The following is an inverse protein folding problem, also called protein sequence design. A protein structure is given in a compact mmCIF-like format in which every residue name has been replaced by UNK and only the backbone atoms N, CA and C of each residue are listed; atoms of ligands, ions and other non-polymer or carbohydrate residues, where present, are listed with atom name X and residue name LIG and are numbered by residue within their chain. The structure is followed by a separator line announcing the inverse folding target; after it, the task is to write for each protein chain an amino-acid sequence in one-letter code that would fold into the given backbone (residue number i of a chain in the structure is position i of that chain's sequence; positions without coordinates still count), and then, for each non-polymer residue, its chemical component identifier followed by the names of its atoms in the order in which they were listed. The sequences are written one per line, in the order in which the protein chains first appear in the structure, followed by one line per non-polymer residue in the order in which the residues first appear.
data_IF_156869229693
#
_entry.id   IF_156869229693
#
_cell.length_a   1.000
_cell.length_b   1.000
_cell.length_c   1.000
_cell.angle_alpha   90.00
_cell.angle_beta   90.00
_cell.angle_gamma   90.00
#
_symmetry.space_group_name_H-M   'P 1'
#
loop_
_entity.id
_entity.type
_entity.pdbx_description
1 polymer ?
#
# COMPACT_ATOMS: atom_id res chain seq x y z
N UNK A 1 -0.17 12.60 32.61
CA UNK A 1 -1.78 12.52 31.75
C UNK A 1 -2.82 11.92 32.12
N UNK A 2 -3.83 12.58 31.73
CA UNK A 2 -5.40 11.24 31.92
C UNK A 2 -5.25 10.72 30.75
N UNK A 3 -6.07 9.53 31.15
CA UNK A 3 -6.37 8.60 29.58
C UNK A 3 -7.85 9.72 29.27
N UNK A 4 -7.42 9.41 27.69
CA UNK A 4 -9.19 9.91 27.69
C UNK A 4 -10.10 9.37 27.40
N UNK A 5 -10.23 8.11 27.20
CA UNK A 5 -11.08 6.65 27.31
C UNK A 5 -11.55 6.18 29.02
N UNK A 6 -10.37 6.05 29.66
CA UNK A 6 -10.59 5.45 31.25
C UNK A 6 -10.27 6.32 32.15
N UNK A 7 -9.82 7.56 31.76
CA UNK A 7 -9.30 8.16 33.10
C UNK A 7 -8.22 8.19 34.09
N UNK A 8 -7.69 7.36 33.45
CA UNK A 8 -6.65 6.71 34.20
C UNK A 8 -5.41 7.46 34.42
N UNK A 9 -4.70 8.05 35.82
CA UNK A 9 -3.45 8.71 35.60
C UNK A 9 -2.01 7.82 34.86
N UNK A 10 -1.51 8.58 34.35
CA UNK A 10 -0.47 7.97 33.70
C UNK A 10 0.75 9.37 33.40
N UNK A 11 1.94 8.82 33.10
CA UNK A 11 3.41 9.05 32.90
C UNK A 11 3.24 10.08 31.97
N UNK A 12 3.84 11.29 32.09
CA UNK A 12 3.89 12.36 30.53
C UNK A 12 4.85 11.48 29.38
N UNK A 13 5.55 10.56 29.17
CA UNK A 13 6.50 9.87 28.58
C UNK A 13 5.61 8.53 28.48
N UNK A 14 4.98 7.78 29.07
CA UNK A 14 3.68 6.55 28.83
C UNK A 14 3.15 6.42 26.92
N UNK A 15 3.92 5.85 26.49
CA UNK A 15 2.65 5.44 24.79
C UNK A 15 1.71 5.06 25.00
N UNK A 16 1.35 4.10 26.25
CA UNK A 16 0.19 3.44 26.73
C UNK A 16 -0.50 4.01 27.60
N UNK A 17 -2.07 3.97 27.73
CA UNK A 17 -2.46 3.98 29.37
C UNK A 17 -2.13 2.62 30.09
N UNK A 18 -1.82 2.42 30.91
CA UNK A 18 -1.76 1.41 32.26
C UNK A 18 -2.42 0.52 32.46
N UNK A 19 -3.53 1.81 32.65
CA UNK A 19 -5.57 0.88 32.79
C UNK A 19 -5.76 -0.01 31.76
N UNK A 20 -6.15 1.10 30.60
CA UNK A 20 -6.89 0.60 29.35
C UNK A 20 -6.18 -0.03 28.08
N UNK A 21 -4.82 0.23 28.14
CA UNK A 21 -4.14 -0.36 26.98
C UNK A 21 -4.13 0.55 25.68
N UNK A 22 -5.24 1.43 25.98
CA UNK A 22 -5.00 2.89 24.79
C UNK A 22 -3.79 3.82 24.71
N UNK A 23 -3.57 3.57 23.39
CA UNK A 23 -2.50 4.74 23.29
C UNK A 23 -2.79 5.99 23.47
N UNK A 24 -1.74 6.69 24.63
CA UNK A 24 -2.14 8.31 24.76
C UNK A 24 -1.09 8.89 23.80
N UNK A 25 -2.34 10.10 23.39
CA UNK A 25 -1.81 11.12 22.35
C UNK A 25 -0.98 12.37 22.91
N UNK A 26 0.20 11.77 23.18
CA UNK A 26 1.49 13.06 23.33
C UNK A 26 2.30 13.06 22.01
N UNK A 27 2.45 14.35 21.65
CA UNK A 27 3.50 14.78 20.79
C UNK A 27 3.29 16.22 20.49
N UNK A 28 4.32 17.03 21.43
CA UNK A 28 4.36 18.19 21.25
C UNK A 28 5.75 18.38 19.82
N UNK A 29 4.96 19.26 18.67
CA UNK A 29 5.59 19.48 17.34
C UNK A 29 7.05 19.35 17.84
N UNK A 30 7.19 18.83 16.05
CA UNK A 30 8.50 18.52 15.21
C UNK A 30 9.65 17.31 15.20
N UNK A 31 8.75 16.53 14.20
CA UNK A 31 9.61 16.66 13.00
C UNK A 31 9.36 17.03 11.61
N UNK A 32 9.47 18.12 11.47
CA UNK A 32 9.55 18.58 9.67
C UNK A 32 10.65 17.93 8.97
N UNK A 33 10.69 16.63 8.44
CA UNK A 33 11.17 16.34 7.01
C UNK A 33 10.77 17.50 6.21
N UNK A 34 11.59 18.29 5.24
CA UNK A 34 11.07 19.29 4.43
C UNK A 34 10.29 19.00 3.25
N UNK A 35 8.62 19.01 3.56
CA UNK A 35 7.77 19.22 2.35
C UNK A 35 8.36 20.09 1.66
N UNK A 36 9.05 20.30 0.71
CA UNK A 36 9.33 21.15 -0.34
C UNK A 36 8.42 20.79 -1.39
N UNK A 37 7.02 21.14 -1.13
CA UNK A 37 5.94 21.69 -1.79
C UNK A 37 6.97 22.62 -3.06
N UNK A 38 7.42 21.86 -3.97
CA UNK A 38 7.61 22.96 -4.94
C UNK A 38 7.00 22.74 -5.78
N UNK A 39 5.88 24.31 -5.30
CA UNK A 39 5.03 24.24 -6.59
C UNK A 39 5.62 24.61 -7.70
N UNK A 40 5.78 23.78 -8.69
CA UNK A 40 6.91 23.90 -9.65
C UNK A 40 6.52 25.19 -10.50
N UNK A 41 6.94 26.73 -10.00
CA UNK A 41 6.93 27.79 -10.95
C UNK A 41 6.17 27.33 -12.15
N UNK A 42 4.94 28.09 -12.62
CA UNK A 42 4.36 27.93 -13.92
C UNK A 42 5.38 28.34 -14.82
N UNK A 43 6.29 29.43 -14.55
CA UNK A 43 7.41 29.48 -15.45
C UNK A 43 8.63 28.30 -16.04
N UNK A 44 9.11 27.65 -14.95
CA UNK A 44 9.70 26.31 -14.98
C UNK A 44 8.82 25.39 -16.11
N UNK A 45 7.42 25.12 -16.02
CA UNK A 45 6.86 24.43 -16.80
C UNK A 45 6.88 24.90 -18.24
N UNK A 46 6.77 26.13 -18.67
CA UNK A 46 6.72 26.90 -19.88
C UNK A 46 7.99 26.89 -20.41
N UNK A 47 9.30 26.51 -19.05
CA UNK A 47 10.57 26.77 -19.92
C UNK A 47 10.92 24.89 -20.61
N UNK A 48 10.47 24.14 -19.55
CA UNK A 48 10.30 22.27 -20.05
C UNK A 48 9.77 22.37 -21.25
N UNK A 49 8.68 22.96 -21.49
CA UNK A 49 7.66 22.96 -22.86
C UNK A 49 8.45 23.60 -24.09
N UNK A 50 8.98 24.77 -23.92
CA UNK A 50 9.54 25.30 -24.82
C UNK A 50 11.05 24.03 -25.25
N UNK A 51 11.33 23.51 -24.38
CA UNK A 51 12.82 22.91 -24.22
C UNK A 51 12.35 21.45 -25.27
N UNK A 52 11.21 20.74 -25.27
CA UNK A 52 10.84 19.65 -25.51
C UNK A 52 10.31 20.05 -27.32
N UNK A 53 9.61 21.22 -27.28
CA UNK A 53 9.60 21.84 -28.44
C UNK A 53 10.83 21.76 -29.41
N UNK A 54 11.52 22.51 -29.16
CA UNK A 54 12.98 22.86 -29.76
C UNK A 54 13.21 21.67 -30.08
N UNK A 55 13.36 20.40 -29.19
CA UNK A 55 14.03 18.94 -29.19
C UNK A 55 13.11 18.46 -29.97
N UNK A 56 12.07 18.34 -30.70
CA UNK A 56 10.94 17.80 -31.93
C UNK A 56 11.46 18.52 -32.71
N UNK A 57 11.56 19.85 -32.97
CA UNK A 57 12.27 20.21 -33.97
C UNK A 57 13.32 20.16 -34.54
N UNK A 58 14.45 19.57 -33.80
CA UNK A 58 16.00 19.43 -34.50
C UNK A 58 15.56 17.91 -34.36
N UNK A 59 14.80 17.08 -34.10
CA UNK A 59 14.51 15.23 -34.47
C UNK A 59 13.96 15.60 -36.19
N UNK A 60 13.13 16.37 -36.01
CA UNK A 60 12.21 16.47 -37.38
C UNK A 60 12.87 17.23 -38.97
N UNK A 61 13.51 18.17 -38.26
CA UNK A 61 14.65 18.92 -39.59
C UNK A 61 15.77 18.64 -39.25
N UNK A 62 16.76 18.87 -38.63
CA UNK A 62 17.95 18.65 -38.92
C UNK A 62 18.53 17.23 -39.18
N UNK A 63 17.93 16.03 -38.81
CA UNK A 63 18.12 14.36 -38.90
C UNK A 63 17.80 13.99 -40.21
N UNK A 64 16.74 14.51 -40.55
CA UNK A 64 16.37 14.32 -42.40
C UNK A 64 17.33 14.57 -43.38
N UNK A 65 17.23 15.86 -43.06
CA UNK A 65 18.94 16.63 -43.33
C UNK A 65 20.08 16.29 -43.55
N UNK A 66 20.48 15.60 -42.62
CA UNK A 66 21.90 15.39 -42.35
C UNK A 66 21.93 13.67 -43.14
N UNK A 67 20.53 12.75 -42.60
CA UNK A 67 20.79 11.78 -43.33
C UNK A 67 20.74 11.39 -44.91
N UNK A 68 19.99 12.77 -45.73
CA UNK A 68 20.27 13.23 -46.82
C UNK A 68 22.12 13.52 -47.13
N UNK A 69 22.34 14.02 -46.43
CA UNK A 69 23.92 14.34 -47.04
C UNK A 69 25.01 13.69 -46.67
N UNK A 70 24.57 12.60 -45.77
CA UNK A 70 25.39 11.37 -45.46
C UNK A 70 26.71 12.04 -44.83
N UNK A 71 26.68 13.46 -44.06
CA UNK A 71 27.49 13.78 -42.71
C UNK A 71 27.17 13.20 -41.48
N UNK A 72 27.48 12.52 -41.31
CA UNK A 72 27.11 11.78 -39.69
C UNK A 72 27.50 11.73 -38.56
N UNK A 73 28.00 13.47 -38.30
CA UNK A 73 29.18 14.19 -37.10
C UNK A 73 28.75 13.35 -36.11
N UNK A 74 29.23 13.36 -34.66
CA UNK A 74 29.22 12.72 -33.26
C UNK A 74 28.28 13.56 -32.51
N UNK A 75 27.58 14.62 -32.94
CA UNK A 75 26.55 15.58 -32.54
C UNK A 75 25.13 14.83 -31.73
N UNK A 76 25.11 13.47 -32.04
CA UNK A 76 23.59 13.02 -31.78
C UNK A 76 23.88 12.35 -30.39
N UNK A 77 24.51 11.94 -29.71
CA UNK A 77 24.95 11.76 -28.82
C UNK A 77 24.56 12.47 -27.38
N UNK A 78 25.19 13.81 -28.00
CA UNK A 78 24.69 14.82 -27.18
C UNK A 78 23.06 15.12 -27.17
N UNK A 79 22.61 14.95 -27.85
CA UNK A 79 21.00 15.18 -28.21
C UNK A 79 20.34 13.90 -27.55
N UNK A 80 20.87 12.60 -27.89
CA UNK A 80 20.09 11.56 -27.03
C UNK A 80 20.75 11.59 -25.38
N UNK A 81 21.85 11.66 -24.90
CA UNK A 81 21.87 12.13 -23.31
C UNK A 81 21.28 13.21 -23.21
N UNK A 82 20.53 14.34 -23.61
CA UNK A 82 19.88 15.40 -23.04
C UNK A 82 18.47 14.95 -23.11
N UNK A 83 18.09 13.60 -23.85
CA UNK A 83 16.86 12.97 -23.64
C UNK A 83 16.54 12.19 -22.54
N UNK A 84 18.08 11.35 -22.28
CA UNK A 84 17.35 10.68 -21.22
C UNK A 84 17.70 11.27 -19.66
N UNK A 85 18.65 12.64 -19.82
CA UNK A 85 18.43 13.27 -18.56
C UNK A 85 17.06 13.87 -18.24
N UNK A 86 16.30 14.42 -19.55
CA UNK A 86 15.02 15.22 -19.41
C UNK A 86 14.17 13.84 -18.93
N UNK A 87 14.08 12.89 -19.73
CA UNK A 87 13.54 11.39 -19.05
C UNK A 87 13.78 11.03 -17.77
N UNK A 88 14.87 11.21 -16.79
CA UNK A 88 14.88 10.64 -15.41
C UNK A 88 14.63 11.98 -14.36
N UNK A 89 14.50 13.19 -15.16
CA UNK A 89 14.17 14.40 -14.64
C UNK A 89 12.59 14.11 -14.47
N UNK A 90 11.90 13.81 -15.05
CA UNK A 90 10.38 13.99 -15.35
C UNK A 90 10.01 12.42 -14.81
N UNK A 91 10.84 11.39 -14.70
CA UNK A 91 10.02 10.17 -14.09
C UNK A 91 9.58 10.12 -12.90
N UNK A 92 10.58 10.94 -11.80
CA UNK A 92 10.27 10.59 -10.31
C UNK A 92 8.68 10.85 -10.06
N UNK A 93 7.75 12.05 -10.93
CA UNK A 93 7.21 12.91 -10.84
C UNK A 93 5.59 11.95 -11.17
N UNK A 94 6.28 11.24 -11.92
CA UNK A 94 4.97 10.05 -12.34
C UNK A 94 4.16 9.19 -11.68
N UNK A 95 5.11 8.33 -10.84
CA UNK A 95 4.92 7.86 -9.69
C UNK A 95 3.80 7.98 -8.67
N UNK A 96 2.75 7.97 -8.61
CA UNK A 96 1.57 8.25 -7.50
C UNK A 96 2.49 8.28 -5.83
N UNK A 97 2.83 9.29 -5.23
CA UNK A 97 2.82 9.54 -3.30
C UNK A 97 1.82 8.61 -2.84
N UNK A 98 0.68 8.24 -3.53
CA UNK A 98 -0.23 7.45 -3.00
C UNK A 98 0.12 5.84 -2.74
N UNK A 99 0.88 5.10 -3.08
CA UNK A 99 1.69 3.93 -3.24
C UNK A 99 2.22 3.42 -1.68
N UNK A 100 3.21 4.61 -1.52
CA UNK A 100 3.96 4.59 -0.08
C UNK A 100 2.73 4.68 1.06
N UNK A 101 2.04 5.76 1.05
CA UNK A 101 1.06 6.07 2.27
C UNK A 101 -0.19 4.57 2.28
N UNK A 102 -0.81 3.99 1.58
CA UNK A 102 -1.02 2.67 1.74
C UNK A 102 -0.45 1.58 2.02
N UNK A 103 1.34 1.42 1.79
CA UNK A 103 1.91 0.48 2.27
C UNK A 103 1.91 0.18 3.67
N UNK A 104 2.38 2.13 4.30
CA UNK A 104 2.64 1.92 6.02
C UNK A 104 0.95 1.88 6.42
N UNK A 105 -0.17 2.02 6.06
CA UNK A 105 -1.15 1.89 6.80
C UNK A 105 -1.31 0.20 6.77
N UNK A 106 -0.66 -0.52 5.27
CA UNK A 106 -1.08 -2.25 5.60
C UNK A 106 -0.07 -2.55 6.51
N UNK A 107 1.02 -2.40 6.59
CA UNK A 107 2.41 -2.75 7.69
C UNK A 107 1.89 -2.48 9.09
N UNK A 108 1.62 -0.93 9.40
CA UNK A 108 0.79 -0.57 10.49
C UNK A 108 -0.55 -1.49 11.19
N UNK A 109 -1.61 -2.07 10.15
CA UNK A 109 -2.34 -2.85 10.62
C UNK A 109 -1.91 -4.35 10.70
N UNK A 110 -0.81 -4.35 9.94
CA UNK A 110 -0.13 -5.85 10.69
C UNK A 110 0.55 -5.90 11.77
N UNK A 111 1.06 -4.98 11.93
CA UNK A 111 2.06 -4.63 13.68
C UNK A 111 0.28 -5.05 14.46
N UNK A 112 -0.08 -3.96 13.99
CA UNK A 112 -1.69 -4.33 15.30
C UNK A 112 -2.07 -5.58 15.07
N UNK A 113 -2.02 -6.47 14.48
CA UNK A 113 -2.75 -7.76 13.91
C UNK A 113 -1.85 -9.02 14.67
N UNK A 114 -0.81 -8.77 15.00
CA UNK A 114 0.35 -9.44 15.07
C UNK A 114 0.36 -10.51 16.33
N UNK A 115 -0.53 -9.72 17.72
CA UNK A 115 -0.61 -10.52 18.43
C UNK A 115 -1.96 -11.67 18.50
N UNK A 116 -2.71 -10.98 17.33
CA UNK A 116 -3.93 -12.14 17.14
C UNK A 116 -3.24 -12.70 15.84
N UNK A 117 -1.97 -12.74 15.43
CA UNK A 117 -1.37 -14.44 14.36
C UNK A 117 -0.59 -14.88 14.93
N UNK A 118 -0.06 -13.99 15.85
CA UNK A 118 0.75 -15.63 17.25
C UNK A 118 -0.36 -16.40 17.89
N UNK A 119 -1.84 -15.76 18.42
CA UNK A 119 -2.49 -16.86 18.85
C UNK A 119 -2.81 -17.74 18.12
N UNK A 120 -2.96 -17.29 17.04
CA UNK A 120 -3.73 -18.15 16.10
C UNK A 120 -2.56 -19.43 15.67
N UNK A 121 -1.39 -18.98 16.37
CA UNK A 121 0.30 -20.05 15.68
C UNK A 121 0.55 -19.68 14.12
N UNK A 122 0.32 -18.55 14.11
CA UNK A 122 0.81 -17.85 12.55
C UNK A 122 2.18 -17.02 12.23
N UNK A 123 2.81 -17.43 12.27
CA UNK A 123 4.40 -16.75 12.29
C UNK A 123 4.61 -15.57 11.48
N UNK A 124 4.32 -14.47 12.05
CA UNK A 124 4.18 -12.88 11.07
C UNK A 124 5.41 -12.62 10.42
N UNK A 125 6.72 -13.59 10.55
CA UNK A 125 7.50 -13.30 9.38
C UNK A 125 7.25 -14.18 8.16
N UNK A 126 6.79 -14.99 8.32
CA UNK A 126 6.15 -15.69 6.93
C UNK A 126 4.66 -15.51 6.36
N UNK A 127 4.48 -14.08 6.79
CA UNK A 127 3.15 -13.80 6.23
C UNK A 127 3.07 -13.00 5.21
N UNK A 128 2.43 -13.61 4.14
CA UNK A 128 2.34 -12.78 2.85
C UNK A 128 0.61 -12.45 2.64
N UNK A 129 0.16 -10.91 2.55
CA UNK A 129 -1.17 -10.72 2.69
C UNK A 129 -1.50 -9.61 1.45
N UNK A 130 -2.38 -9.27 1.04
CA UNK A 130 -2.73 -7.81 0.55
C UNK A 130 -4.01 -7.34 1.67
N UNK A 131 -3.85 -5.66 1.36
CA UNK A 131 -4.63 -5.21 2.24
C UNK A 131 -5.65 -4.11 1.56
N UNK A 132 -7.07 -4.85 2.10
CA UNK A 132 -8.18 -3.57 1.53
C UNK A 132 -8.73 -2.80 2.51
N UNK A 133 -8.97 -1.46 2.00
CA UNK A 133 -9.21 -0.52 2.53
C UNK A 133 -11.15 0.56 1.89
N UNK A 134 -11.62 -0.84 1.01
CA UNK A 134 -12.80 -0.13 0.52
C UNK A 134 -13.89 -0.34 1.69
N UNK A 135 -14.57 0.61 1.68
CA UNK A 135 -15.91 0.28 2.64
C UNK A 135 -16.93 -0.14 2.16
N UNK A 136 -16.92 -0.83 1.24
CA UNK A 136 -18.09 -1.98 0.64
C UNK A 136 -17.79 -3.42 0.95
N UNK A 137 -16.19 -3.55 1.31
CA UNK A 137 -15.81 -4.87 1.39
C UNK A 137 -15.73 -5.56 2.96
N UNK A 138 -16.14 -4.09 3.69
CA UNK A 138 -15.89 -4.25 4.92
C UNK A 138 -16.59 -4.18 6.33
N UNK A 139 -16.98 -4.78 7.27
CA UNK A 139 -17.71 -5.14 7.91
C UNK A 139 -17.71 -4.35 9.10
N UNK A 140 -16.36 -3.47 9.45
CA UNK A 140 -16.25 -2.40 10.38
C UNK A 140 -16.12 -1.57 9.34
N UNK A 141 -16.59 0.15 9.57
CA UNK A 141 -16.08 1.34 8.71
C UNK A 141 -15.06 1.74 9.65
N UNK A 142 -13.97 2.07 8.65
CA UNK A 142 -12.63 2.45 9.17
C UNK A 142 -11.62 1.75 9.45
N UNK A 143 -11.64 0.47 9.19
CA UNK A 143 -11.23 -0.56 9.45
C UNK A 143 -9.83 -1.15 8.15
N UNK A 144 -9.10 -1.56 8.42
CA UNK A 144 -8.48 -2.51 6.89
C UNK A 144 -8.52 -4.00 7.27
N UNK A 145 -8.55 -4.51 6.07
CA UNK A 145 -8.80 -5.94 6.01
C UNK A 145 -7.99 -6.55 5.34
N UNK A 146 -6.51 -7.20 6.09
CA UNK A 146 -5.64 -7.97 5.38
C UNK A 146 -6.38 -9.44 5.01
N UNK A 147 -5.90 -9.93 4.22
CA UNK A 147 -6.08 -11.57 3.31
C UNK A 147 -4.84 -12.18 2.95
N UNK A 148 -4.55 -12.66 4.27
CA UNK A 148 -3.10 -13.86 3.61
C UNK A 148 -3.37 -14.41 4.16
N UNK A 149 -1.73 -15.73 3.92
CA UNK A 149 -1.58 -17.11 3.82
C UNK A 149 -0.04 -16.59 5.23
N UNK A 150 -0.13 -17.11 6.10
CA UNK A 150 1.38 -17.62 7.00
C UNK A 150 1.93 -18.95 7.38
N UNK A 151 2.75 -19.27 7.98
CA UNK A 151 3.37 -20.59 8.30
C UNK A 151 2.86 -20.18 9.66
N UNK A 152 2.31 -22.17 10.24
CA UNK A 152 2.45 -22.29 11.61
C UNK A 152 4.09 -22.83 12.06
N UNK A 153 3.29 -23.60 13.44
CA UNK A 153 4.84 -24.20 14.03
C UNK A 153 5.21 -25.21 13.60
N UNK A 154 4.04 -25.82 12.53
CA UNK A 154 4.30 -26.73 11.66
C UNK A 154 5.04 -27.18 9.93
N UNK A 155 4.92 -25.38 10.27
CA UNK A 155 5.77 -25.05 8.63
C UNK A 155 4.15 -25.36 7.57
N UNK A 156 3.02 -25.61 7.79
CA UNK A 156 2.05 -25.94 7.11
C UNK A 156 1.52 -24.33 6.90
N UNK A 157 0.72 -23.97 5.77
CA UNK A 157 0.11 -22.57 5.48
C UNK A 157 -1.29 -22.55 6.07
N UNK A 158 -1.66 -21.70 6.52
CA UNK A 158 -2.21 -21.03 7.22
C UNK A 158 -3.21 -19.56 6.32
N UNK A 159 -4.12 -19.22 6.33
CA UNK A 159 -4.53 -18.76 5.61
C UNK A 159 -5.63 -17.86 6.32
N UNK A 160 -5.60 -16.99 6.31
CA UNK A 160 -6.33 -15.68 7.34
C UNK A 160 -7.17 -13.84 6.44
N UNK A 161 -7.82 -14.09 7.15
CA UNK A 161 -8.31 -12.43 7.37
C UNK A 161 -8.66 -12.65 8.32
N UNK A 162 -8.62 -10.83 8.48
CA UNK A 162 -8.48 -9.94 9.87
C UNK A 162 -9.03 -8.44 9.61
N UNK A 163 -10.12 -7.96 9.75
CA UNK A 163 -10.50 -6.47 9.86
C UNK A 163 -9.75 -5.88 10.76
N UNK A 164 -8.62 -4.44 10.97
CA UNK A 164 -7.80 -3.78 11.95
C UNK A 164 -8.36 -2.54 11.93
N UNK A 165 -8.24 -2.33 12.73
CA UNK A 165 -8.92 -0.81 13.25
C UNK A 165 -7.66 0.03 13.95
N UNK A 166 -6.98 0.96 13.32
CA UNK A 166 -5.53 1.27 14.27
C UNK A 166 -6.23 2.08 15.66
N UNK A 167 -5.27 1.46 16.50
CA UNK A 167 -5.29 1.78 18.12
C UNK A 167 -7.04 0.95 18.53
N UNK A 168 -7.56 -0.05 18.18
CA UNK A 168 -8.72 -0.50 18.50
C UNK A 168 -8.03 -2.11 18.17
N UNK A 169 -7.10 -2.28 16.93
CA UNK A 169 -6.40 -3.83 17.31
C UNK A 169 -7.81 -4.72 16.24
N UNK A 170 -8.01 -6.15 16.05
CA UNK A 170 -8.16 -6.93 15.45
C UNK A 170 -9.97 -6.93 15.87
N UNK A 171 -10.97 -6.15 15.05
CA UNK A 171 -12.53 -6.00 15.37
C UNK A 171 -12.90 -7.56 14.80
N UNK A 172 -12.52 -8.10 13.61
CA UNK A 172 -13.32 -9.50 12.69
C UNK A 172 -12.02 -9.98 12.39
N UNK A 173 -12.21 -11.50 12.37
CA UNK A 173 -11.36 -12.35 12.18
C UNK A 173 -11.90 -13.65 11.76
N UNK A 174 -11.55 -14.22 10.29
CA UNK A 174 -11.77 -15.55 9.81
C UNK A 174 -10.28 -16.29 9.52
N UNK A 175 -10.08 -17.28 10.34
CA UNK A 175 -9.11 -18.46 9.82
C UNK A 175 -9.46 -19.15 8.43
N UNK A 176 -9.17 -19.34 7.14
CA UNK A 176 -9.28 -19.52 6.04
C UNK A 176 -8.83 -21.13 6.23
N UNK A 177 -9.58 -22.12 5.67
CA UNK A 177 -9.30 -23.50 5.46
C UNK A 177 -10.00 -24.23 4.27
N UNK A 178 -9.39 -24.75 3.34
CA UNK A 178 -7.84 -24.28 3.19
C UNK A 178 -6.89 -23.04 2.61
N UNK A 179 -6.20 -23.22 3.42
CA UNK A 179 -5.18 -21.60 3.31
C UNK A 179 -5.28 -21.17 1.31
N UNK A 180 -5.21 -21.80 0.76
CA UNK A 180 -5.16 -21.49 -1.06
C UNK A 180 -6.54 -21.00 -1.44
N UNK A 181 -7.66 -21.24 -0.37
CA UNK A 181 -8.91 -20.02 -0.71
C UNK A 181 -8.27 -18.48 -0.40
N UNK A 182 -7.24 -18.30 0.66
CA UNK A 182 -6.93 -16.85 0.79
C UNK A 182 -5.80 -16.48 -0.34
N UNK A 183 -5.51 -16.92 -1.11
CA UNK A 183 -5.24 -16.67 -2.53
C UNK A 183 -5.92 -16.53 -3.37
N UNK A 184 -7.36 -16.57 -3.55
CA UNK A 184 -8.56 -16.11 -4.26
C UNK A 184 -9.02 -14.85 -3.81
N UNK A 185 -8.33 -14.02 -2.77
CA UNK A 185 -8.92 -12.67 -2.69
C UNK A 185 -9.14 -11.92 -3.72
N UNK A 186 -8.78 -11.82 -4.82
CA UNK A 186 -9.27 -10.63 -6.06
C UNK A 186 -10.46 -11.51 -6.20
N UNK A 187 -11.03 -12.45 -6.56
CA UNK A 187 -12.14 -12.93 -6.36
C UNK A 187 -12.87 -13.11 -5.74
N UNK A 188 -12.61 -13.31 -4.27
CA UNK A 188 -13.92 -12.73 -3.72
C UNK A 188 -14.14 -11.49 -2.88
N UNK A 189 -13.40 -9.98 -3.48
CA UNK A 189 -13.35 -9.02 -3.43
C UNK A 189 -14.19 -9.06 -4.64
N UNK A 190 -13.89 -9.60 -6.03
CA UNK A 190 -14.92 -9.42 -6.90
C UNK A 190 -16.60 -9.92 -6.60
N UNK A 191 -16.60 -10.89 -5.95
CA UNK A 191 -17.97 -11.26 -5.83
C UNK A 191 -18.80 -10.11 -4.48
N UNK A 192 -17.84 -10.42 -3.45
CA UNK A 192 -18.53 -9.18 -2.60
C UNK A 192 -18.74 -7.86 -2.72
N UNK A 193 -17.98 -7.52 -3.97
CA UNK A 193 -18.97 -5.80 -4.84
C UNK A 193 -19.91 -6.14 -5.78
N UNK A 194 -20.01 -7.49 -5.99
CA UNK A 194 -21.25 -7.28 -7.11
C UNK A 194 -22.31 -7.83 -6.08
N UNK A 195 -22.12 -8.87 -5.08
CA UNK A 195 -23.56 -9.04 -3.94
C UNK A 195 -23.47 -8.42 -2.64
N UNK A 196 -22.78 -7.02 -2.22
CA UNK A 196 -23.15 -6.34 -1.92
C UNK A 196 -23.01 -6.78 -0.38
N UNK A 197 -21.65 -7.51 -0.25
CA UNK A 197 -21.37 -8.57 0.65
C UNK A 197 -20.17 -8.07 1.09
N UNK A 198 -19.68 -8.45 2.28
CA UNK A 198 -18.61 -8.02 3.37
C UNK A 198 -17.41 -9.53 2.67
N UNK A 199 -16.39 -8.98 2.41
CA UNK A 199 -15.48 -9.64 1.42
C UNK A 199 -14.85 -10.85 2.81
N UNK A 200 -14.70 -10.81 4.15
CA UNK A 200 -14.64 -11.97 4.84
C UNK A 200 -15.65 -13.04 5.07
N UNK A 201 -16.89 -12.93 4.62
CA UNK A 201 -18.17 -13.67 4.79
C UNK A 201 -17.89 -14.45 3.17
N UNK A 202 -17.60 -13.79 1.95
CA UNK A 202 -17.46 -14.56 0.72
C UNK A 202 -16.10 -15.02 0.89
N UNK A 203 -15.22 -15.27 1.20
CA UNK A 203 -13.83 -15.88 1.93
C UNK A 203 -14.45 -17.14 2.97
N UNK A 204 -15.32 -17.24 3.79
CA UNK A 204 -15.97 -18.09 4.73
C UNK A 204 -16.72 -19.03 3.93
N UNK A 205 -17.30 -18.38 2.69
CA UNK A 205 -18.15 -19.30 1.78
C UNK A 205 -17.70 -19.88 0.62
N UNK A 206 -16.87 -18.94 0.14
CA UNK A 206 -15.68 -20.08 -0.78
C UNK A 206 -14.81 -21.02 0.22
N UNK A 207 -14.49 -21.06 1.17
CA UNK A 207 -14.42 -22.46 2.09
C UNK A 207 -14.89 -23.47 2.49
N UNK A 208 -16.22 -22.98 3.12
CA UNK A 208 -17.33 -24.45 3.28
C UNK A 208 -18.03 -24.94 1.92
N UNK A 209 -17.62 -23.75 0.54
CA UNK A 209 -18.18 -25.00 -0.74
C UNK A 209 -16.99 -25.37 -1.35
N UNK A 210 -15.40 -25.21 -0.77
CA UNK A 210 -14.31 -25.59 -1.27
C UNK A 210 -14.26 -27.10 -0.72
N UNK A 211 -14.64 -27.21 1.07
CA UNK A 211 -14.55 -28.22 1.61
C UNK A 211 -15.72 -29.55 1.53
N UNK A 212 -17.23 -29.04 1.04
CA UNK A 212 -18.48 -29.37 0.51
C UNK A 212 -17.96 -29.96 -0.61
N UNK A 213 -17.26 -29.34 -1.66
CA UNK A 213 -16.80 -30.23 -3.06
C UNK A 213 -15.37 -31.38 -2.86
N UNK A 214 -14.48 -31.10 -2.12
CA UNK A 214 -13.46 -32.08 -1.59
C UNK A 214 -13.40 -32.48 -0.46
N UNK A 215 -14.30 -32.77 0.21
CA UNK A 215 -13.98 -33.29 1.73
C UNK A 215 -12.98 -34.48 1.76
N UNK A 216 -12.30 -34.16 2.72
CA UNK A 216 -11.08 -34.84 3.18
C UNK A 216 -10.91 -35.95 3.93
#
# INVERSE_FOLDING_TARGET
MYCNQCGQPNSNDAKFCSGCGVRLLNTPTQSELPQQNTKLSPLRHLWLMFLFVISVIMIIGVFPYQVITGNFEFTYVFALCLWFWVLSYTYPQIFPKKLKTKSHQAFNALDEAELWLNKQDVKTSSVYFNAYDDPYLLKNMGATLLVGVGENSKAEHVGFAVEVKQGCGVLSSLIIEPSGIASQDKKAAHIARMNGKYMIDVLNQMAIQHRIKYPQ
#
